data_IF_714957695837
#
_entry.id   IF_714957695837
#
_cell.length_a   1.000
_cell.length_b   1.000
_cell.length_c   1.000
_cell.angle_alpha   90.00
_cell.angle_beta   90.00
_cell.angle_gamma   90.00
#
_symmetry.space_group_name_H-M   'P 1'
#
loop_
_entity.id
_entity.type
_entity.pdbx_description
1 polymer ?
#
# COMPACT_ATOMS: atom_id res chain seq x y z
N UNK A 1 1.21 19.58 7.26
CA UNK A 1 0.57 18.54 7.80
C UNK A 1 1.24 17.35 8.18
N UNK A 2 2.06 16.99 7.53
CA UNK A 2 3.25 15.74 8.68
C UNK A 2 3.67 15.99 10.49
N UNK A 3 3.85 17.60 10.95
CA UNK A 3 3.97 17.69 12.05
C UNK A 3 2.60 17.65 13.13
N UNK A 4 1.71 17.89 12.57
CA UNK A 4 0.80 17.42 13.49
C UNK A 4 -0.47 16.22 13.90
N UNK A 5 0.30 15.29 12.65
CA UNK A 5 -0.39 14.24 12.37
C UNK A 5 -0.10 12.83 12.53
N UNK A 6 1.70 12.93 12.87
CA UNK A 6 2.34 11.10 13.30
C UNK A 6 3.13 11.82 14.53
N UNK A 7 3.25 12.78 15.24
CA UNK A 7 4.05 13.28 16.41
C UNK A 7 5.53 13.00 16.22
N UNK A 8 5.93 12.41 15.26
CA UNK A 8 7.41 12.41 14.71
C UNK A 8 8.00 13.26 13.97
N UNK A 9 9.00 13.64 14.28
CA UNK A 9 10.10 14.85 13.62
C UNK A 9 10.14 13.78 12.62
N UNK A 10 10.46 13.59 11.51
CA UNK A 10 11.57 13.02 10.12
C UNK A 10 12.95 14.31 10.00
N UNK A 11 14.08 13.94 10.36
CA UNK A 11 14.92 14.57 10.18
C UNK A 11 15.22 14.63 8.58
N UNK A 12 15.41 14.13 7.72
CA UNK A 12 14.83 14.10 6.54
C UNK A 12 14.45 15.88 5.58
N UNK A 13 12.70 15.41 6.73
CA UNK A 13 11.56 16.55 6.32
C UNK A 13 12.17 18.13 6.62
N UNK A 14 13.06 17.69 7.80
CA UNK A 14 13.61 19.10 8.47
C UNK A 14 14.60 19.62 7.51
N UNK A 15 15.16 19.10 7.08
CA UNK A 15 16.50 18.91 6.40
C UNK A 15 15.97 19.78 4.67
N UNK A 16 15.18 19.14 4.41
CA UNK A 16 14.27 19.20 3.44
C UNK A 16 13.92 21.31 2.75
N UNK A 17 12.56 21.17 4.35
CA UNK A 17 12.15 22.43 4.01
C UNK A 17 13.48 23.70 5.27
N UNK A 18 14.56 23.25 5.62
CA UNK A 18 15.69 23.87 6.18
C UNK A 18 16.27 24.20 4.31
N UNK A 19 16.58 23.37 3.13
CA UNK A 19 17.17 23.70 2.38
C UNK A 19 16.24 24.40 1.34
N UNK A 20 15.03 24.31 1.20
CA UNK A 20 14.08 25.27 0.69
C UNK A 20 14.01 26.44 0.76
N UNK A 21 13.63 26.86 2.32
CA UNK A 21 13.78 28.12 3.32
C UNK A 21 15.20 28.96 2.64
N UNK A 22 16.18 27.88 2.76
CA UNK A 22 17.48 28.87 2.28
C UNK A 22 17.51 29.49 0.98
N UNK A 23 17.31 28.49 0.28
CA UNK A 23 17.09 28.62 -1.29
C UNK A 23 16.26 30.08 -1.43
N UNK A 24 14.79 29.51 -1.01
CA UNK A 24 13.99 31.08 -1.11
C UNK A 24 14.43 32.12 -0.73
N UNK A 25 15.38 32.07 0.44
CA UNK A 25 16.19 33.56 1.06
C UNK A 25 16.82 34.13 0.40
N UNK A 26 18.11 33.26 -0.39
CA UNK A 26 19.36 33.43 -0.99
C UNK A 26 18.25 34.11 -1.92
N UNK A 27 17.29 33.30 -2.95
CA UNK A 27 17.08 34.05 -4.10
C UNK A 27 16.57 35.48 -4.35
N UNK A 28 15.96 35.30 -2.99
CA UNK A 28 14.78 36.78 -3.02
C UNK A 28 15.93 37.53 -2.86
N UNK A 29 17.21 37.82 -2.12
CA UNK A 29 18.25 38.50 -1.86
C UNK A 29 18.99 38.97 -3.07
N UNK A 30 18.63 37.69 -3.94
CA UNK A 30 19.76 38.34 -5.28
C UNK A 30 18.49 38.79 -6.72
N UNK A 31 17.63 38.38 -6.45
CA UNK A 31 16.42 38.55 -7.58
C UNK A 31 16.33 40.05 -7.62
N UNK A 32 16.72 40.67 -9.05
CA UNK A 32 16.06 42.20 -9.36
C UNK A 32 14.79 41.91 -9.59
N UNK A 33 13.80 42.83 -9.64
CA UNK A 33 12.48 42.99 -9.78
C UNK A 33 11.68 42.90 -11.00
N UNK A 34 12.63 41.95 -11.87
CA UNK A 34 12.01 42.10 -13.41
C UNK A 34 11.98 40.29 -13.49
N UNK A 35 10.66 39.49 -13.80
CA UNK A 35 10.64 38.45 -14.01
C UNK A 35 10.81 38.04 -15.64
N UNK A 36 11.41 38.92 -16.37
CA UNK A 36 10.83 38.56 -17.80
C UNK A 36 12.59 38.66 -18.15
N UNK A 37 13.71 38.39 -17.31
CA UNK A 37 14.84 38.07 -17.66
C UNK A 37 15.84 36.75 -17.74
N UNK A 38 14.84 35.60 -16.71
CA UNK A 38 15.37 34.71 -16.44
C UNK A 38 15.92 33.74 -17.20
N UNK A 39 15.39 33.43 -18.58
CA UNK A 39 15.91 32.99 -19.55
C UNK A 39 17.15 33.05 -20.32
N UNK A 40 18.04 34.44 -20.19
CA UNK A 40 19.05 34.69 -21.17
C UNK A 40 20.07 35.55 -20.61
N UNK A 41 19.76 35.00 -18.71
CA UNK A 41 20.87 35.29 -17.94
C UNK A 41 21.73 34.56 -17.14
N UNK A 42 20.99 32.59 -17.27
CA UNK A 42 22.07 31.62 -17.35
C UNK A 42 23.56 31.67 -17.55
N UNK A 43 23.50 31.69 -18.51
CA UNK A 43 25.40 32.00 -19.09
C UNK A 43 25.76 32.85 -18.47
N UNK A 44 25.12 33.65 -18.35
CA UNK A 44 26.23 35.14 -17.50
C UNK A 44 26.51 34.72 -15.87
N UNK A 45 25.64 34.14 -15.84
CA UNK A 45 25.22 33.87 -13.98
C UNK A 45 26.50 32.50 -13.51
N UNK A 46 26.52 31.86 -14.94
CA UNK A 46 27.28 30.78 -14.16
C UNK A 46 28.94 31.23 -14.27
N UNK A 47 29.38 31.91 -15.58
CA UNK A 47 30.83 31.94 -15.33
C UNK A 47 31.00 32.96 -14.05
N UNK A 48 30.23 33.87 -13.89
CA UNK A 48 29.87 34.74 -12.55
C UNK A 48 30.45 33.71 -10.98
N UNK A 49 29.42 32.94 -11.37
CA UNK A 49 29.33 31.70 -10.25
C UNK A 49 30.57 31.35 -9.53
N UNK A 50 31.82 30.65 -11.44
CA UNK A 50 32.84 30.20 -11.61
C UNK A 50 33.84 30.98 -11.09
N UNK A 51 33.80 32.54 -11.50
CA UNK A 51 34.70 32.87 -11.13
C UNK A 51 34.94 33.89 -9.73
N UNK A 52 34.52 33.76 -8.98
CA UNK A 52 34.03 34.04 -7.67
C UNK A 52 34.53 32.70 -6.18
N UNK A 53 35.69 33.23 -5.74
CA UNK A 53 36.00 32.29 -5.08
C UNK A 53 35.41 31.88 -3.55
N UNK A 54 34.73 32.77 -3.22
CA UNK A 54 33.55 32.65 -2.13
C UNK A 54 32.66 31.59 -2.95
N UNK A 55 31.73 31.91 -3.74
CA UNK A 55 30.94 31.01 -4.59
C UNK A 55 31.53 29.57 -4.41
N UNK A 56 32.69 29.54 -4.95
CA UNK A 56 33.26 28.70 -5.34
C UNK A 56 33.66 27.30 -3.70
N UNK A 57 33.62 28.40 -2.33
CA UNK A 57 34.19 27.39 -1.55
C UNK A 57 32.65 27.48 -1.28
N UNK A 58 31.66 28.24 -1.27
CA UNK A 58 30.58 27.79 -0.65
C UNK A 58 29.79 26.30 -1.33
N UNK A 59 30.06 26.66 -2.12
CA UNK A 59 29.32 25.47 -3.22
C UNK A 59 29.96 23.83 -3.05
N UNK A 60 31.45 24.23 -3.34
CA UNK A 60 32.48 22.65 -2.59
C UNK A 60 32.10 22.40 -0.99
N UNK A 61 31.18 23.73 -0.14
CA UNK A 61 31.29 22.91 0.99
C UNK A 61 29.87 22.36 1.52
N UNK A 62 29.02 22.84 0.13
CA UNK A 62 27.67 22.14 0.31
C UNK A 62 27.68 20.96 -0.55
N UNK A 63 28.78 20.79 -1.35
CA UNK A 63 28.42 19.49 -2.21
C UNK A 63 29.12 18.53 -1.58
N UNK A 64 30.46 18.62 -0.27
CA UNK A 64 31.05 17.85 0.70
C UNK A 64 30.22 17.45 1.77
N UNK A 65 29.37 18.58 2.09
CA UNK A 65 27.95 18.24 3.17
C UNK A 65 27.18 17.45 2.87
N UNK A 66 26.46 17.45 1.31
CA UNK A 66 25.93 16.16 0.77
C UNK A 66 26.14 15.18 0.74
N UNK A 67 27.44 15.38 0.44
CA UNK A 67 28.07 13.92 -0.11
C UNK A 67 28.18 12.92 1.44
N UNK A 68 28.99 13.99 2.51
CA UNK A 68 28.84 13.00 4.01
C UNK A 68 27.81 12.96 4.34
N UNK A 69 26.28 13.51 4.53
CA UNK A 69 25.17 13.68 4.69
C UNK A 69 24.59 11.93 4.15
N UNK A 70 25.04 12.00 2.65
CA UNK A 70 24.47 10.75 2.32
C UNK A 70 25.63 9.46 2.42
N UNK A 71 26.98 9.54 3.07
CA UNK A 71 27.62 8.82 3.00
C UNK A 71 27.93 7.99 4.59
N UNK A 72 27.36 9.42 5.81
CA UNK A 72 26.90 9.28 7.10
C UNK A 72 25.77 8.77 7.82
N UNK A 73 24.89 9.27 6.32
CA UNK A 73 23.26 8.90 6.92
C UNK A 73 23.33 7.46 6.99
N UNK A 74 22.62 6.96 8.24
CA UNK A 74 22.70 5.72 8.87
C UNK A 74 21.94 5.00 7.52
N UNK A 75 22.41 4.52 6.73
CA UNK A 75 21.48 3.59 6.01
C UNK A 75 21.36 2.11 7.08
N UNK A 76 20.33 2.97 8.10
CA UNK A 76 19.17 1.87 8.08
C UNK A 76 19.12 0.24 7.29
N UNK A 77 19.74 -0.55 7.35
CA UNK A 77 19.67 -1.92 6.08
C UNK A 77 18.32 -1.43 5.72
N UNK A 78 17.99 -1.08 5.06
CA UNK A 78 16.66 -1.88 4.23
C UNK A 78 17.20 -3.23 4.31
N UNK A 79 16.62 -4.00 5.72
CA UNK A 79 16.54 -5.35 5.42
C UNK A 79 15.59 -5.18 4.48
N UNK A 80 15.34 -5.78 4.01
CA UNK A 80 14.64 -6.36 2.93
C UNK A 80 13.80 -6.93 3.76
N UNK A 81 12.26 -6.51 4.08
CA UNK A 81 12.02 -6.76 5.50
C UNK A 81 11.62 -7.92 5.37
N UNK A 82 12.31 -8.85 6.51
CA UNK A 82 12.35 -10.19 6.27
C UNK A 82 11.04 -10.56 6.43
N UNK A 83 10.19 -10.54 5.02
CA UNK A 83 9.51 -10.96 4.30
C UNK A 83 9.17 -12.83 4.57
N UNK A 84 10.68 -13.40 4.49
CA UNK A 84 10.50 -14.67 5.17
C UNK A 84 10.92 -14.77 6.90
N UNK A 85 10.89 -13.78 7.19
CA UNK A 85 11.02 -14.04 9.13
C UNK A 85 9.61 -14.06 9.44
N UNK A 86 9.23 -13.00 8.76
CA UNK A 86 7.94 -13.14 9.58
C UNK A 86 6.93 -14.27 8.88
N UNK A 87 7.23 -15.18 8.25
CA UNK A 87 6.47 -16.47 8.14
C UNK A 87 6.22 -17.44 8.99
N UNK A 88 7.34 -17.16 10.09
CA UNK A 88 7.59 -18.28 11.09
C UNK A 88 7.89 -17.36 12.46
N UNK A 89 7.62 -16.12 12.79
CA UNK A 89 7.50 -15.59 14.17
C UNK A 89 6.08 -16.04 14.84
N UNK A 90 5.84 -16.32 16.11
CA UNK A 90 4.76 -16.61 16.41
C UNK A 90 4.17 -15.38 16.69
N UNK A 91 2.79 -15.38 16.63
CA UNK A 91 2.18 -14.46 16.65
C UNK A 91 1.71 -13.65 17.91
N UNK A 92 2.84 -12.70 18.24
CA UNK A 92 2.57 -12.45 19.38
C UNK A 92 0.83 -12.30 20.21
N UNK A 93 1.68 -12.49 21.30
CA UNK A 93 -0.17 -12.89 21.98
C UNK A 93 -0.24 -11.47 22.89
N UNK A 94 -1.74 -11.11 22.47
CA UNK A 94 -2.32 -9.96 23.49
C UNK A 94 -2.81 -10.39 25.03
N UNK A 95 -1.96 -9.57 26.18
CA UNK A 95 -2.27 -10.03 27.35
C UNK A 95 -3.99 -9.30 27.66
N UNK A 96 -4.48 -9.88 28.46
CA UNK A 96 -5.62 -9.58 29.21
C UNK A 96 -5.92 -8.06 28.91
N UNK A 97 -5.24 -7.36 29.36
CA UNK A 97 -5.57 -6.07 29.52
C UNK A 97 -6.38 -5.31 28.32
N UNK A 98 -5.10 -5.98 26.99
CA UNK A 98 -5.12 -5.50 25.55
C UNK A 98 -5.98 -6.13 25.33
N UNK A 99 -6.52 -7.21 25.49
CA UNK A 99 -7.54 -7.88 24.71
C UNK A 99 -8.95 -6.82 25.42
N UNK A 100 -8.81 -7.14 26.33
CA UNK A 100 -10.30 -6.05 26.90
C UNK A 100 -10.62 -4.34 26.26
N UNK A 101 -9.77 -3.89 26.42
CA UNK A 101 -9.62 -2.44 25.64
C UNK A 101 -9.89 -2.47 24.02
N UNK A 102 -8.95 -3.85 23.25
CA UNK A 102 -9.28 -4.50 21.93
C UNK A 102 -11.21 -4.80 21.85
N UNK A 103 -11.55 -5.05 22.83
CA UNK A 103 -13.03 -5.82 22.54
C UNK A 103 -13.85 -4.61 22.63
N UNK A 104 -13.84 -3.48 23.74
CA UNK A 104 -14.04 -2.61 24.17
C UNK A 104 -14.28 -1.74 22.93
N UNK A 105 -13.00 -1.44 22.32
CA UNK A 105 -13.14 -0.69 21.06
C UNK A 105 -14.15 -1.21 20.03
N UNK A 106 -13.19 -2.39 19.19
CA UNK A 106 -14.45 -2.90 18.41
C UNK A 106 -16.28 -2.68 18.69
N UNK A 107 -16.84 -3.02 19.81
CA UNK A 107 -17.59 -2.48 19.90
C UNK A 107 -18.11 -1.29 19.80
N UNK A 108 -17.20 -0.42 20.46
CA UNK A 108 -17.96 1.25 20.09
C UNK A 108 -17.76 1.93 18.61
N UNK A 109 -17.62 0.55 17.40
CA UNK A 109 -16.85 1.48 16.16
C UNK A 109 -18.28 1.31 15.53
N UNK A 110 -18.46 2.66 14.95
CA UNK A 110 -19.66 2.49 13.50
C UNK A 110 -19.50 0.97 12.51
N UNK A 111 -20.43 0.53 12.35
CA UNK A 111 -20.36 -0.08 11.48
C UNK A 111 -21.08 0.61 9.51
N UNK A 112 -20.38 0.31 8.86
CA UNK A 112 -20.92 0.26 7.32
C UNK A 112 -22.01 -0.81 6.69
N UNK A 113 -22.76 -0.02 6.31
CA UNK A 113 -23.99 -1.30 6.27
C UNK A 113 -23.70 -2.61 4.85
N UNK A 114 -23.12 -2.03 3.80
CA UNK A 114 -22.16 -2.23 2.75
C UNK A 114 -21.17 -3.45 2.94
N UNK A 115 -20.87 -3.46 4.16
CA UNK A 115 -19.38 -4.19 4.38
C UNK A 115 -19.88 -5.43 5.63
N UNK A 116 -21.13 -5.63 5.80
CA UNK A 116 -21.46 -6.09 7.18
C UNK A 116 -21.62 -7.70 6.83
N UNK A 117 -22.08 -9.14 7.88
CA UNK A 117 -21.99 -9.73 6.91
C UNK A 117 -22.91 -10.71 6.65
N UNK A 118 -22.83 -11.36 5.51
CA UNK A 118 -24.47 -12.13 5.05
C UNK A 118 -25.06 -13.23 5.99
N UNK A 119 -26.16 -13.51 5.59
CA UNK A 119 -27.21 -14.03 6.75
C UNK A 119 -25.98 -15.37 6.64
N UNK A 120 -26.12 -16.57 7.62
CA UNK A 120 -25.42 -17.53 8.18
C UNK A 120 -23.70 -17.19 8.10
N UNK A 121 -23.08 -16.06 8.38
CA UNK A 121 -21.69 -15.45 8.35
C UNK A 121 -21.49 -14.73 9.73
N UNK A 122 -21.10 -15.62 10.49
CA UNK A 122 -20.53 -14.36 11.98
C UNK A 122 -19.53 -13.33 11.44
N UNK A 123 -18.57 -13.84 11.05
CA UNK A 123 -17.73 -13.04 10.50
C UNK A 123 -17.03 -12.50 9.43
N UNK A 124 -17.05 -11.63 8.54
CA UNK A 124 -17.00 -11.40 7.40
C UNK A 124 -15.49 -10.14 7.42
N UNK A 125 -14.73 -10.93 7.01
CA UNK A 125 -13.57 -10.23 7.15
C UNK A 125 -12.89 -9.21 5.28
N UNK A 126 -13.98 -8.03 4.81
CA UNK A 126 -13.41 -7.94 3.60
C UNK A 126 -12.45 -7.25 3.32
N UNK A 127 -11.07 -7.42 2.28
CA UNK A 127 -10.15 -6.47 1.97
C UNK A 127 -10.28 -6.01 0.62
N UNK A 128 -9.88 -4.34 0.09
CA UNK A 128 -9.96 -4.02 -0.69
C UNK A 128 -8.39 -4.24 -1.43
N UNK A 129 -7.79 -4.39 -2.40
CA UNK A 129 -6.56 -5.25 -2.81
C UNK A 129 -6.07 -4.36 -4.12
N UNK A 130 -4.94 -4.41 -3.73
CA UNK A 130 -4.54 -4.02 -5.55
C UNK A 130 -3.08 -4.82 -5.54
N UNK A 131 -2.76 -5.58 -6.74
CA UNK A 131 -1.80 -6.66 -6.75
C UNK A 131 -0.26 -6.17 -6.92
N UNK A 132 -0.25 -4.93 -7.18
CA UNK A 132 0.53 -3.74 -7.52
C UNK A 132 0.94 -2.97 -6.01
N UNK A 133 -0.20 -3.06 -4.71
CA UNK A 133 0.33 -2.40 -3.77
C UNK A 133 1.76 -3.03 -2.96
N UNK A 134 2.55 -2.46 -2.65
CA UNK A 134 3.27 -2.83 -1.73
C UNK A 134 2.80 -2.72 -0.56
N UNK A 135 1.75 -2.27 0.43
CA UNK A 135 1.41 -2.73 1.42
C UNK A 135 0.42 -3.83 1.60
N UNK A 136 -0.58 -4.13 0.18
CA UNK A 136 -1.21 -5.03 0.13
C UNK A 136 -0.31 -6.31 0.17
N UNK A 137 0.54 -6.17 -0.16
CA UNK A 137 1.55 -8.21 -0.52
C UNK A 137 1.70 -7.63 0.86
N UNK A 138 2.60 -6.40 2.03
CA UNK A 138 2.84 -7.09 3.32
C UNK A 138 1.38 -7.34 4.20
N UNK A 139 0.07 -7.04 4.09
CA UNK A 139 -0.86 -7.39 4.48
C UNK A 139 -1.31 -8.92 4.07
N UNK A 140 -1.10 -9.02 3.11
CA UNK A 140 -1.06 -10.01 2.62
C UNK A 140 -0.41 -11.54 3.13
N UNK A 141 1.23 -11.40 3.26
CA UNK A 141 1.88 -12.14 3.72
C UNK A 141 1.77 -12.43 4.97
N UNK A 142 1.09 -11.14 5.88
CA UNK A 142 0.91 -11.34 7.21
C UNK A 142 -0.63 -12.06 7.74
N UNK A 143 -1.58 -11.64 6.87
CA UNK A 143 -2.98 -12.37 7.74
C UNK A 143 -3.38 -13.71 6.57
N UNK A 144 -2.89 -14.13 5.57
CA UNK A 144 -3.35 -15.07 4.95
C UNK A 144 -3.19 -16.57 5.86
N UNK A 145 -2.21 -17.02 6.86
CA UNK A 145 -2.66 -18.07 7.75
C UNK A 145 -3.25 -18.14 8.56
N UNK A 146 -3.72 -16.39 8.65
CA UNK A 146 -4.49 -16.54 10.24
C UNK A 146 -6.21 -16.66 8.93
N UNK A 147 -6.26 -16.24 7.94
CA UNK A 147 -7.51 -16.27 7.48
C UNK A 147 -7.66 -17.86 7.04
N UNK A 148 -6.55 -18.61 6.41
CA UNK A 148 -7.25 -19.89 6.36
C UNK A 148 -7.17 -20.77 7.57
N UNK A 149 -6.16 -20.47 8.49
CA UNK A 149 -6.45 -20.87 10.33
C UNK A 149 -8.33 -20.70 10.40
N UNK A 150 -9.01 -19.87 10.02
CA UNK A 150 -10.73 -19.62 10.51
C UNK A 150 -11.20 -19.83 9.70
N UNK A 151 -10.99 -20.07 8.10
CA UNK A 151 -11.60 -20.54 7.35
C UNK A 151 -11.68 -22.05 7.60
N UNK A 152 -10.77 -22.95 7.76
CA UNK A 152 -10.53 -24.35 7.94
C UNK A 152 -11.51 -25.00 9.67
N UNK A 153 -11.13 -23.65 10.63
CA UNK A 153 -11.75 -23.92 11.94
C UNK A 153 -13.62 -23.74 12.00
N UNK A 154 -13.76 -22.92 11.40
CA UNK A 154 -14.85 -22.16 11.20
C UNK A 154 -15.68 -22.26 9.76
N UNK A 155 -16.34 -22.97 9.53
CA UNK A 155 -16.47 -23.07 7.83
C UNK A 155 -18.52 -22.95 7.45
N UNK A 156 -18.03 -21.66 6.95
CA UNK A 156 -19.41 -21.23 7.11
C UNK A 156 -20.16 -19.94 7.82
N UNK A 157 -18.98 -20.16 8.97
CA UNK A 157 -18.99 -18.98 9.74
C UNK A 157 -17.99 -17.69 9.88
N UNK A 158 -17.15 -18.21 9.12
CA UNK A 158 -16.61 -17.43 8.76
C UNK A 158 -16.11 -16.82 7.41
N UNK A 159 -15.61 -15.34 6.68
CA UNK A 159 -15.53 -15.96 5.23
C UNK A 159 -14.63 -14.42 5.39
N UNK A 160 -13.39 -14.67 4.35
CA UNK A 160 -12.80 -13.73 3.84
C UNK A 160 -12.69 -13.41 2.34
N UNK A 161 -13.18 -12.26 2.23
CA UNK A 161 -13.60 -11.70 0.26
C UNK A 161 -12.36 -10.74 -0.05
N UNK A 162 -11.51 -11.02 -0.41
CA UNK A 162 -10.86 -9.80 -1.12
C UNK A 162 -11.92 -9.50 -2.36
N UNK A 163 -11.78 -7.93 -2.81
CA UNK A 163 -12.66 -6.84 -3.28
C UNK A 163 -11.33 -5.95 -4.28
N UNK A 164 -11.69 -6.36 -5.41
CA UNK A 164 -10.51 -5.95 -6.37
C UNK A 164 -10.43 -4.13 -6.44
N UNK A 165 -9.64 -3.03 -5.74
CA UNK A 165 -9.34 -1.93 -5.76
C UNK A 165 -7.74 -1.48 -6.94
N UNK A 166 -7.87 -1.80 -7.75
CA UNK A 166 -6.83 -1.42 -8.64
C UNK A 166 -6.74 0.16 -8.72
N UNK A 167 -5.21 0.58 -8.03
CA UNK A 167 -5.11 2.35 -8.67
C UNK A 167 -4.32 2.31 -9.57
N UNK A 168 -5.16 2.05 -10.80
CA UNK A 168 -4.87 2.29 -12.16
C UNK A 168 -5.89 2.65 -13.09
N UNK A 169 -5.81 3.67 -14.44
CA UNK A 169 -6.75 4.38 -14.74
C UNK A 169 -7.56 3.49 -15.83
N UNK A 170 -7.21 2.35 -15.88
CA UNK A 170 -8.22 1.79 -16.79
C UNK A 170 -9.63 1.08 -16.03
N UNK A 171 -9.44 0.58 -14.56
CA UNK A 171 -10.09 0.17 -13.49
C UNK A 171 -11.02 1.46 -12.83
N UNK A 172 -10.77 2.62 -13.63
CA UNK A 172 -11.75 3.54 -13.17
C UNK A 172 -10.80 4.15 -11.97
N UNK A 173 -10.17 4.00 -11.54
CA UNK A 173 -9.22 4.89 -10.77
C UNK A 173 -8.23 5.70 -10.82
N UNK A 174 -7.68 6.75 -10.91
CA UNK A 174 -6.55 7.73 -11.16
C UNK A 174 -5.10 6.98 -10.75
N UNK A 175 -4.51 6.37 -11.83
CA UNK A 175 -3.63 5.92 -11.48
C UNK A 175 -2.07 6.07 -11.70
N UNK A 176 -1.18 5.19 -10.11
CA UNK A 176 0.17 4.99 -9.88
C UNK A 176 0.50 3.90 -9.80
N UNK A 177 -0.27 2.88 -10.66
CA UNK A 177 0.09 1.25 -10.89
C UNK A 177 -0.42 1.23 -12.72
N UNK A 178 0.22 0.75 -13.19
CA UNK A 178 0.24 0.47 -14.33
C UNK A 178 -0.54 -0.72 -15.09
N UNK A 179 -0.81 -2.27 -14.34
CA UNK A 179 -1.29 -3.71 -14.13
C UNK A 179 -1.71 -3.97 -13.48
N UNK A 180 -2.52 -3.55 -12.45
CA UNK A 180 -3.08 -4.03 -11.63
C UNK A 180 -4.54 -4.47 -11.98
N UNK A 181 -4.77 -3.70 -12.79
CA UNK A 181 -6.55 -4.24 -13.24
C UNK A 181 -6.35 -5.64 -14.17
N UNK A 182 -5.22 -5.52 -14.73
CA UNK A 182 -4.70 -7.05 -15.76
C UNK A 182 -4.60 -8.18 -14.42
N UNK A 183 -3.62 -8.31 -13.56
CA UNK A 183 -3.19 -8.67 -12.04
C UNK A 183 -4.94 -9.22 -11.67
N UNK A 184 -5.80 -8.58 -11.54
CA UNK A 184 -7.34 -8.81 -10.91
C UNK A 184 -7.81 -9.54 -11.68
N UNK A 185 -7.76 -8.96 -13.17
CA UNK A 185 -8.59 -9.95 -13.87
C UNK A 185 -8.00 -11.30 -13.93
N UNK A 186 -6.68 -11.57 -13.96
CA UNK A 186 -6.00 -13.19 -14.29
C UNK A 186 -6.55 -13.75 -13.02
N UNK A 187 -6.53 -12.93 -11.69
CA UNK A 187 -6.98 -13.70 -10.85
C UNK A 187 -8.20 -14.26 -10.63
N UNK A 188 -9.38 -13.31 -11.10
CA UNK A 188 -10.76 -13.81 -11.12
C UNK A 188 -10.61 -14.93 -12.25
N UNK A 189 -10.04 -15.00 -13.16
CA UNK A 189 -10.04 -16.57 -14.17
C UNK A 189 -9.65 -17.34 -13.35
N UNK A 190 -8.19 -17.27 -12.38
CA UNK A 190 -8.07 -18.73 -11.93
C UNK A 190 -8.70 -19.00 -10.92
N UNK A 191 -9.39 -17.84 -10.18
CA UNK A 191 -10.71 -18.19 -9.22
C UNK A 191 -12.14 -19.30 -9.55
N UNK A 192 -12.74 -18.86 -10.70
CA UNK A 192 -13.03 -19.01 -11.61
C UNK A 192 -13.30 -20.26 -12.40
N UNK A 193 -11.72 -20.96 -12.55
CA UNK A 193 -11.82 -22.71 -12.67
C UNK A 193 -11.31 -23.24 -11.45
N UNK A 194 -10.99 -22.59 -10.38
CA UNK A 194 -10.97 -23.54 -8.83
C UNK A 194 -10.29 -22.36 -7.86
N UNK A 195 -10.98 -22.01 -6.45
CA UNK A 195 -10.58 -21.32 -5.81
C UNK A 195 -9.01 -21.44 -5.41
N UNK A 196 -8.36 -22.81 -5.12
CA UNK A 196 -6.99 -23.14 -5.08
C UNK A 196 -5.94 -22.64 -5.94
N UNK A 197 -6.31 -22.46 -7.25
CA UNK A 197 -5.39 -22.42 -8.20
C UNK A 197 -5.33 -20.62 -8.74
N UNK A 198 -6.86 -19.89 -7.89
CA UNK A 198 -6.52 -18.38 -7.74
C UNK A 198 -5.86 -17.92 -6.19
N UNK A 199 -5.93 -18.29 -5.11
CA UNK A 199 -4.60 -18.58 -4.32
C UNK A 199 -3.16 -18.42 -4.71
N UNK A 200 -2.88 -19.46 -5.79
CA UNK A 200 -1.79 -20.12 -5.89
C UNK A 200 -1.28 -18.78 -6.91
N UNK A 201 -2.08 -18.07 -7.47
CA UNK A 201 -1.70 -16.85 -8.44
C UNK A 201 -1.67 -15.19 -7.95
N UNK A 202 -2.47 -16.00 -6.68
CA UNK A 202 -2.08 -14.28 -5.42
C UNK A 202 -0.40 -14.30 -5.09
N UNK A 203 -0.28 -15.41 -4.78
CA UNK A 203 1.27 -15.46 -4.44
C UNK A 203 2.03 -15.56 -4.90
N UNK A 204 1.52 -15.74 -6.30
CA UNK A 204 2.56 -15.95 -7.51
C UNK A 204 2.63 -14.13 -7.61
N UNK A 205 1.57 -13.39 -8.17
CA UNK A 205 1.65 -12.06 -8.47
C UNK A 205 2.61 -11.23 -7.34
N UNK A 206 2.06 -12.06 -6.21
CA UNK A 206 2.96 -10.56 -5.02
C UNK A 206 4.33 -10.51 -4.75
N UNK A 207 4.31 -12.23 -5.45
CA UNK A 207 5.93 -12.48 -5.12
C UNK A 207 7.02 -11.63 -6.70
N UNK A 208 6.04 -11.48 -7.61
CA UNK A 208 6.50 -10.52 -8.75
C UNK A 208 6.04 -8.96 -8.77
N UNK A 209 5.47 -8.72 -7.89
CA UNK A 209 4.78 -7.23 -7.71
C UNK A 209 5.75 -6.22 -8.27
N UNK A 210 7.19 -6.20 -8.37
CA UNK A 210 8.32 -4.86 -8.75
C UNK A 210 8.18 -5.51 -10.70
N UNK A 211 7.74 -6.61 -11.15
CA UNK A 211 7.78 -6.67 -12.22
C UNK A 211 6.64 -6.90 -13.20
N UNK A 212 5.63 -6.44 -12.58
CA UNK A 212 4.68 -6.43 -12.72
C UNK A 212 3.75 -6.14 -14.03
N UNK A 213 3.73 -6.83 -15.02
CA UNK A 213 2.92 -6.34 -16.33
C UNK A 213 2.06 -7.21 -16.69
N UNK A 214 1.15 -6.43 -17.94
CA UNK A 214 -0.06 -7.13 -18.45
C UNK A 214 0.37 -8.68 -18.61
N UNK A 215 2.00 -8.90 -19.69
CA UNK A 215 2.30 -10.08 -19.84
C UNK A 215 3.06 -11.07 -18.40
N UNK A 216 3.54 -10.46 -17.45
CA UNK A 216 3.50 -11.05 -16.41
C UNK A 216 2.00 -11.30 -15.68
N UNK A 217 1.00 -10.94 -15.96
CA UNK A 217 -0.38 -11.58 -15.23
C UNK A 217 -0.77 -12.75 -16.02
N UNK A 218 -0.58 -12.69 -17.88
CA UNK A 218 -1.12 -13.58 -18.78
C UNK A 218 -0.08 -15.25 -18.31
N UNK A 219 1.21 -14.71 -18.11
CA UNK A 219 1.69 -16.07 -17.98
C UNK A 219 1.82 -16.64 -16.79
N UNK A 220 1.33 -15.82 -15.50
CA UNK A 220 1.22 -16.34 -14.28
C UNK A 220 -0.19 -17.00 -14.50
N UNK A 221 -1.42 -16.47 -14.51
CA UNK A 221 -2.66 -17.44 -15.29
C UNK A 221 -2.33 -18.38 -16.12
N UNK A 222 -1.42 -18.25 -17.01
CA UNK A 222 -1.12 -19.68 -17.69
C UNK A 222 -0.16 -21.18 -16.50
N UNK A 223 0.44 -20.55 -16.16
CA UNK A 223 1.65 -21.31 -15.56
C UNK A 223 0.88 -21.83 -14.18
N UNK A 224 -0.17 -21.28 -13.55
CA UNK A 224 -0.52 -21.60 -12.14
C UNK A 224 -1.77 -22.35 -12.65
N UNK A 225 -2.63 -21.56 -13.50
CA UNK A 225 -3.79 -21.87 -13.49
C UNK A 225 -4.41 -22.61 -14.95
N UNK A 226 -3.25 -22.52 -16.04
CA UNK A 226 -3.52 -23.16 -17.17
C UNK A 226 -4.80 -22.64 -17.56
N UNK A 227 -5.07 -21.46 -17.41
CA UNK A 227 -6.18 -20.69 -18.37
C UNK A 227 -5.48 -19.98 -19.67
N UNK A 228 -6.39 -19.89 -20.47
CA UNK A 228 -5.19 -19.24 -21.90
C UNK A 228 -6.16 -18.02 -22.60
N UNK A 229 -7.49 -18.17 -21.76
CA UNK A 229 -8.79 -17.42 -22.42
C UNK A 229 -8.69 -15.56 -21.89
N UNK A 230 -7.37 -15.34 -21.60
CA UNK A 230 -6.69 -13.88 -20.72
C UNK A 230 -7.63 -12.70 -21.64
N UNK A 231 -7.31 -12.54 -23.03
CA UNK A 231 -7.51 -11.85 -23.69
C UNK A 231 -9.20 -11.72 -24.32
N UNK A 232 -9.52 -13.10 -24.22
CA UNK A 232 -11.21 -13.22 -24.44
C UNK A 232 -11.72 -12.54 -23.31
N UNK A 233 -11.81 -12.82 -22.82
CA UNK A 233 -12.33 -12.52 -21.19
C UNK A 233 -11.81 -11.32 -20.39
N UNK A 234 -11.22 -10.72 -20.82
CA UNK A 234 -10.49 -9.60 -20.31
C UNK A 234 -11.76 -8.48 -20.14
N UNK A 235 -12.26 -7.97 -21.20
CA UNK A 235 -13.23 -7.29 -20.90
C UNK A 235 -14.53 -7.34 -20.32
N UNK A 236 -14.83 -8.78 -20.13
CA UNK A 236 -16.29 -8.85 -19.18
C UNK A 236 -15.89 -8.76 -17.81
N UNK A 237 -14.73 -9.27 -17.16
CA UNK A 237 -14.00 -9.21 -16.07
C UNK A 237 -13.65 -7.95 -15.65
N UNK A 238 -13.01 -7.24 -16.74
CA UNK A 238 -12.66 -5.83 -16.12
C UNK A 238 -14.19 -5.12 -15.43
N UNK A 239 -15.07 -5.07 -16.37
CA UNK A 239 -16.49 -4.44 -16.08
C UNK A 239 -16.69 -5.14 -14.37
N UNK A 240 -16.56 -6.46 -13.68
CA UNK A 240 -16.64 -6.64 -12.72
C UNK A 240 -15.39 -6.55 -11.58
N UNK A 241 -14.39 -6.29 -12.11
CA UNK A 241 -13.24 -5.75 -11.56
C UNK A 241 -13.84 -3.92 -10.91
N UNK A 242 -14.22 -3.36 -11.93
CA UNK A 242 -14.60 -1.97 -12.08
C UNK A 242 -16.01 -1.97 -11.18
N UNK A 243 -17.09 -2.93 -10.88
CA UNK A 243 -17.81 -3.23 -10.04
C UNK A 243 -17.42 -3.47 -8.37
N UNK A 244 -16.50 -3.60 -8.05
CA UNK A 244 -15.68 -3.85 -6.83
C UNK A 244 -15.18 -2.78 -6.51
N UNK A 245 -14.57 -1.62 -7.90
CA UNK A 245 -13.82 -0.24 -7.73
C UNK A 245 -15.39 1.03 -6.86
N UNK A 246 -16.20 0.60 -7.67
CA UNK A 246 -17.52 1.38 -7.55
C UNK A 246 -18.00 1.18 -6.08
N UNK A 247 -18.04 -0.18 -5.57
CA UNK A 247 -18.37 -1.09 -4.10
C UNK A 247 -17.38 0.18 -3.52
N UNK A 248 -15.94 -0.16 -3.43
CA UNK A 248 -15.42 0.49 -3.00
C UNK A 248 -15.32 2.03 -2.39
N UNK A 249 -15.48 2.56 -3.39
CA UNK A 249 -15.68 4.29 -3.74
C UNK A 249 -17.10 4.61 -2.61
N UNK A 250 -17.88 3.66 -2.91
CA UNK A 250 -19.41 3.99 -2.08
C UNK A 250 -19.33 3.82 -0.88
N UNK A 251 -18.14 2.77 -0.25
CA UNK A 251 -18.06 2.56 1.11
C UNK A 251 -16.83 3.28 1.55
N UNK A 252 -16.09 4.28 0.76
CA UNK A 252 -15.71 5.43 0.86
C UNK A 252 -14.27 4.79 1.32
N UNK A 253 -13.41 4.10 0.09
CA UNK A 253 -12.30 3.48 0.29
C UNK A 253 -11.62 4.50 -0.76
N UNK A 254 -10.85 4.93 -0.40
CA UNK A 254 -9.64 5.51 -0.98
C UNK A 254 -8.49 5.63 -1.32
N UNK A 255 -7.75 4.22 -0.92
CA UNK A 255 -7.16 3.53 -0.97
C UNK A 255 -6.63 2.22 -0.83
N UNK A 256 -5.39 1.64 -1.00
CA UNK A 256 -5.22 -0.04 -0.96
C UNK A 256 -3.85 -0.56 0.32
N UNK A 257 -4.08 -1.14 1.24
CA UNK A 257 -5.26 -1.87 1.46
C UNK A 257 -6.14 -1.05 2.44
N UNK A 258 -7.08 -1.23 2.45
CA UNK A 258 -8.81 -1.29 3.02
C UNK A 258 -9.16 -2.36 3.69
N UNK A 259 -9.12 -2.10 5.10
CA UNK A 259 -10.50 -3.84 5.70
C UNK A 259 -11.62 -3.27 6.08
N UNK A 260 -12.37 -3.76 6.10
CA UNK A 260 -13.62 -4.01 7.12
C UNK A 260 -13.88 -5.70 7.59
N UNK A 261 -14.08 -5.27 8.99
CA UNK A 261 -14.09 -6.43 9.79
C UNK A 261 -15.63 -6.48 10.43
N UNK A 262 -16.68 -7.14 9.94
CA UNK A 262 -17.88 -6.90 10.19
C UNK A 262 -18.63 -5.33 9.61
N UNK A 263 -18.15 -4.89 8.94
CA UNK A 263 -18.51 -3.34 8.69
C UNK A 263 -17.57 -2.46 9.32
N UNK A 264 -16.68 -2.64 10.53
CA UNK A 264 -16.13 -1.97 11.04
C UNK A 264 -14.82 -1.40 10.05
N UNK A 265 -14.44 -0.55 9.43
CA UNK A 265 -13.27 -0.01 9.25
C UNK A 265 -12.01 -0.09 9.58
N UNK A 266 -10.86 -0.77 9.28
CA UNK A 266 -9.59 -1.09 10.29
C UNK A 266 -8.56 -0.65 9.42
N UNK A 267 -7.57 0.20 9.66
CA UNK A 267 -6.37 0.00 8.82
C UNK A 267 -5.56 -1.13 8.92
N UNK A 268 -4.39 -1.60 8.55
CA UNK A 268 -3.28 -2.78 8.93
C UNK A 268 -3.04 -2.68 10.19
N UNK A 269 -3.79 -3.57 10.80
CA UNK A 269 -3.74 -4.25 12.11
C UNK A 269 -2.40 -4.83 12.28
N UNK A 270 -1.87 -5.29 13.47
CA UNK A 270 -0.94 -6.17 13.89
C UNK A 270 -1.89 -7.71 14.01
N UNK A 271 -1.18 -8.90 13.29
CA UNK A 271 -1.50 -9.75 12.84
C UNK A 271 -2.24 -10.29 14.34
N UNK A 272 -1.73 -10.12 15.39
CA UNK A 272 -2.42 -10.44 17.01
C UNK A 272 -3.70 -9.73 17.11
N UNK A 273 -3.82 -8.26 16.85
CA UNK A 273 -5.21 -7.73 17.15
C UNK A 273 -6.02 -7.83 16.05
N UNK A 274 -6.09 -8.65 14.65
CA UNK A 274 -6.62 -9.35 13.80
C UNK A 274 -7.61 -10.36 14.25
N UNK A 275 -6.17 -11.13 14.70
CA UNK A 275 -6.31 -12.49 15.25
C UNK A 275 -7.52 -12.77 16.47
N UNK A 276 -7.49 -11.37 17.33
CA UNK A 276 -7.90 -11.45 18.72
C UNK A 276 -9.30 -10.95 18.23
N UNK A 277 -9.88 -10.27 17.38
CA UNK A 277 -10.71 -9.43 16.61
C UNK A 277 -11.65 -10.69 16.23
N UNK A 278 -11.22 -11.28 14.97
CA UNK A 278 -11.93 -12.77 14.37
C UNK A 278 -12.42 -13.27 15.24
N UNK A 279 -11.44 -13.84 16.41
CA UNK A 279 -11.60 -14.42 17.36
C UNK A 279 -13.05 -14.19 18.53
N UNK A 280 -12.77 -12.96 19.07
CA UNK A 280 -14.01 -12.34 19.77
C UNK A 280 -15.11 -12.53 19.03
N UNK A 281 -15.37 -11.75 17.70
CA UNK A 281 -17.08 -11.76 17.21
C UNK A 281 -17.16 -13.20 16.33
N UNK A 282 -16.45 -14.43 16.31
CA UNK A 282 -16.94 -15.43 16.38
C UNK A 282 -17.74 -15.83 17.55
N UNK A 283 -17.19 -15.77 18.37
CA UNK A 283 -17.68 -15.95 19.96
C UNK A 283 -18.86 -15.02 20.60
N UNK A 284 -19.06 -14.02 19.81
CA UNK A 284 -20.21 -13.26 19.96
C UNK A 284 -21.08 -13.52 20.13
N UNK A 285 -21.99 -14.22 20.71
CA UNK A 285 -23.52 -14.82 21.04
C UNK A 285 -24.68 -13.34 20.45
#
# INVERSE_FOLDING_TARGET
ASFFVLQKTCPLCVAVYVSVAGIFIVSSAIAPSKLGSLVSGIGGDISGLVSNPTAIGIGAAWLLGSIALVALFPREAIQEPAAQAAAAAPIETLDQAQLEEWHRWIDAQPRVPGALPPAGVKVLVMKFNDYQCPACRMTYMAYKDIFAKYEASNPGAFRYESRDFPLEGECGLGGVHASACEAAVAVRLAKAKDPAEGKKLEDWLFQRQETMSRDTAKQGLAEIAQVKSFDAEYPKLLEAVRADVRLGQTLGVSGTPTFFVNGIRVGSLRPAYLDAAIAYLLNKT
#
